data_IF_001035356025
#
_entry.id   IF_001035356025
#
_cell.length_a   1.000
_cell.length_b   1.000
_cell.length_c   1.000
_cell.angle_alpha   90.00
_cell.angle_beta   90.00
_cell.angle_gamma   90.00
#
_symmetry.space_group_name_H-M   'P 1'
#
loop_
_entity.id
_entity.type
_entity.pdbx_description
1 polymer ?
#
# COMPACT_ATOMS: atom_id res chain seq x y z
N UNK A 1 -14.71 -14.04 -46.74
CA UNK A 1 -15.00 -14.91 -46.04
C UNK A 1 -13.90 -15.08 -44.46
N UNK A 2 -12.05 -14.48 -44.94
CA UNK A 2 -11.38 -14.63 -44.14
C UNK A 2 -11.26 -13.38 -43.31
N UNK A 3 -11.78 -12.00 -43.44
CA UNK A 3 -12.31 -11.01 -42.73
C UNK A 3 -13.23 -11.19 -41.75
N UNK A 4 -14.42 -11.85 -42.60
CA UNK A 4 -15.19 -12.21 -41.62
C UNK A 4 -15.29 -13.21 -40.19
N UNK A 5 -14.33 -13.88 -40.17
CA UNK A 5 -13.63 -14.96 -39.43
C UNK A 5 -12.79 -13.75 -38.41
N UNK A 6 -12.07 -13.34 -39.11
CA UNK A 6 -11.59 -12.26 -38.12
C UNK A 6 -11.98 -11.17 -37.47
N UNK A 7 -13.25 -11.07 -37.28
CA UNK A 7 -14.11 -9.78 -36.97
C UNK A 7 -14.66 -11.03 -36.08
N UNK A 8 -15.07 -11.91 -36.01
CA UNK A 8 -15.71 -12.65 -34.96
C UNK A 8 -15.22 -12.99 -33.76
N UNK A 9 -13.58 -13.84 -34.17
CA UNK A 9 -12.60 -14.05 -33.11
C UNK A 9 -11.94 -12.69 -32.29
N UNK A 10 -12.08 -11.31 -32.86
CA UNK A 10 -11.94 -10.16 -31.65
C UNK A 10 -12.92 -10.12 -31.08
N UNK A 11 -14.30 -10.19 -31.41
CA UNK A 11 -15.56 -9.62 -30.57
C UNK A 11 -15.78 -11.36 -29.40
N UNK A 12 -15.37 -12.39 -29.66
CA UNK A 12 -15.21 -13.59 -28.67
C UNK A 12 -14.70 -13.01 -27.27
N UNK A 13 -13.73 -11.98 -27.20
CA UNK A 13 -12.73 -12.06 -26.20
C UNK A 13 -13.11 -10.53 -25.50
N UNK A 14 -14.04 -10.29 -25.81
CA UNK A 14 -15.04 -9.03 -24.58
C UNK A 14 -15.72 -9.79 -23.49
N UNK A 15 -14.77 -9.81 -22.23
CA UNK A 15 -15.73 -9.76 -21.04
C UNK A 15 -16.40 -8.83 -20.87
N UNK A 16 -17.52 -8.53 -21.13
CA UNK A 16 -18.15 -7.98 -20.79
C UNK A 16 -18.72 -7.88 -18.76
N UNK A 17 -17.97 -6.96 -18.16
CA UNK A 17 -18.20 -7.22 -16.46
C UNK A 17 -19.20 -5.78 -16.35
N UNK A 18 -20.55 -6.29 -16.01
CA UNK A 18 -21.62 -5.63 -15.35
C UNK A 18 -21.28 -5.43 -14.03
N UNK A 19 -20.98 -4.58 -13.71
CA UNK A 19 -20.69 -4.06 -12.29
C UNK A 19 -22.07 -3.27 -11.93
N UNK A 20 -22.79 -3.65 -10.70
CA UNK A 20 -23.91 -3.83 -10.47
C UNK A 20 -23.69 -2.37 -9.02
N UNK A 21 -23.27 -1.04 -9.93
CA UNK A 21 -23.06 0.21 -9.34
C UNK A 21 -23.81 0.28 -7.61
N UNK A 22 -24.72 -0.66 -7.31
CA UNK A 22 -26.13 -0.51 -6.01
C UNK A 22 -25.19 -1.10 -4.78
N UNK A 23 -24.33 -2.75 -5.23
CA UNK A 23 -23.62 -3.05 -4.03
C UNK A 23 -22.47 -2.65 -4.05
N UNK A 24 -22.22 -1.71 -2.81
CA UNK A 24 -20.89 -1.09 -2.65
C UNK A 24 -20.38 -2.51 -1.86
N UNK A 25 -18.86 -3.07 -1.46
CA UNK A 25 -18.88 -3.67 -0.57
C UNK A 25 -18.69 -2.99 0.79
N UNK A 26 -18.98 -2.77 1.66
CA UNK A 26 -18.96 -2.38 3.12
C UNK A 26 -17.72 -2.19 3.84
N UNK A 27 -16.88 -3.16 3.64
CA UNK A 27 -15.41 -3.27 3.53
C UNK A 27 -14.33 -2.64 2.71
N UNK A 28 -13.66 -1.42 2.97
CA UNK A 28 -12.65 -0.87 2.38
C UNK A 28 -11.61 -1.03 3.01
N UNK A 29 -10.44 -2.01 2.84
CA UNK A 29 -9.34 -1.98 2.75
C UNK A 29 -8.12 -0.82 2.05
N UNK A 30 -7.19 -0.10 3.05
CA UNK A 30 -6.55 1.03 2.75
C UNK A 30 -4.78 0.37 3.70
N UNK A 31 -4.33 1.22 3.36
CA UNK A 31 -2.85 1.28 3.76
C UNK A 31 -1.58 2.15 3.28
N UNK A 32 -0.58 2.64 3.77
CA UNK A 32 0.16 3.40 3.69
C UNK A 32 1.50 3.13 4.29
N UNK A 33 2.35 2.93 3.43
CA UNK A 33 4.39 3.20 3.62
C UNK A 33 4.81 3.71 3.29
N UNK A 34 5.63 4.10 4.10
CA UNK A 34 6.84 5.14 3.72
C UNK A 34 8.22 4.34 4.23
N UNK A 35 8.73 3.75 2.89
CA UNK A 35 10.25 3.21 2.48
C UNK A 35 11.32 4.48 2.44
N UNK A 36 12.53 4.04 2.42
CA UNK A 36 13.76 5.49 2.72
C UNK A 36 14.78 4.30 2.86
N UNK A 37 15.58 4.76 1.89
CA UNK A 37 17.38 4.94 2.21
C UNK A 37 18.34 6.07 2.64
N UNK A 38 19.00 6.28 3.36
CA UNK A 38 19.91 7.09 3.66
C UNK A 38 21.09 7.15 4.29
N UNK A 39 21.98 8.17 3.72
CA UNK A 39 23.42 7.55 3.93
C UNK A 39 23.94 8.65 4.57
N UNK A 40 24.72 8.68 5.80
CA UNK A 40 25.26 9.38 6.61
C UNK A 40 26.85 9.56 6.05
N UNK A 41 27.51 10.87 6.24
CA UNK A 41 28.66 10.61 5.32
C UNK A 41 29.96 10.46 6.59
N UNK A 42 28.87 10.61 8.11
CA UNK A 42 29.98 10.77 9.23
C UNK A 42 30.41 8.86 9.35
N UNK A 43 29.64 8.23 8.99
CA UNK A 43 29.22 6.81 8.70
C UNK A 43 29.41 6.32 9.65
N UNK A 44 28.01 6.45 11.00
CA UNK A 44 28.27 6.33 12.69
C UNK A 44 27.83 4.61 12.54
N UNK A 45 29.16 4.00 13.25
CA UNK A 45 28.89 2.30 13.99
C UNK A 45 27.76 1.66 14.07
N UNK A 46 26.70 2.40 14.67
CA UNK A 46 25.53 1.95 15.21
C UNK A 46 24.79 2.37 14.34
N UNK A 47 24.70 2.40 12.83
CA UNK A 47 23.68 2.52 11.86
C UNK A 47 22.76 3.49 11.91
N UNK A 48 22.84 4.10 12.77
CA UNK A 48 21.64 5.49 13.66
C UNK A 48 22.55 6.60 13.41
N UNK A 49 21.54 7.62 12.98
CA UNK A 49 22.15 9.03 12.39
C UNK A 49 21.34 9.86 13.97
N UNK A 50 22.03 11.13 13.78
CA UNK A 50 22.45 11.56 15.32
C UNK A 50 21.05 12.15 15.90
N UNK A 51 21.22 12.33 16.77
CA UNK A 51 19.37 12.15 17.53
C UNK A 51 18.44 12.94 17.21
N UNK A 52 18.76 13.88 16.47
CA UNK A 52 17.63 15.02 16.41
C UNK A 52 17.27 14.40 14.93
N UNK A 53 17.65 13.85 14.04
CA UNK A 53 16.71 12.75 13.44
C UNK A 53 15.79 11.93 13.95
N UNK A 54 14.47 12.31 14.48
CA UNK A 54 13.41 11.21 15.19
C UNK A 54 12.61 10.24 13.57
N UNK A 55 12.81 10.96 12.59
CA UNK A 55 11.94 9.96 11.38
C UNK A 55 13.43 9.74 10.52
N UNK A 56 13.51 8.69 9.87
CA UNK A 56 14.50 8.63 8.93
C UNK A 56 15.62 8.25 9.70
N UNK A 57 15.98 7.49 10.84
CA UNK A 57 17.10 7.72 11.57
C UNK A 57 18.28 7.30 11.59
N UNK A 58 18.03 5.75 10.17
CA UNK A 58 18.56 4.71 10.02
C UNK A 58 19.73 5.23 9.06
N UNK A 59 20.70 4.76 8.79
CA UNK A 59 21.93 4.86 7.82
C UNK A 59 22.60 3.73 7.41
N UNK A 60 22.55 3.79 5.64
CA UNK A 60 23.56 2.50 4.88
C UNK A 60 22.63 1.37 4.73
N UNK A 61 21.20 1.60 5.57
CA UNK A 61 20.22 0.48 5.00
C UNK A 61 19.01 0.97 4.27
N UNK A 62 17.87 0.37 4.08
CA UNK A 62 16.29 0.37 3.58
C UNK A 62 15.54 0.00 4.73
N UNK A 63 14.68 0.99 4.57
CA UNK A 63 14.02 0.51 6.29
C UNK A 63 12.53 1.16 5.84
N UNK A 64 11.58 0.89 7.02
CA UNK A 64 10.25 1.66 6.41
C UNK A 64 10.26 2.64 7.82
N UNK A 65 9.89 3.87 7.27
CA UNK A 65 9.62 4.87 8.65
C UNK A 65 8.39 5.06 9.53
N UNK A 66 6.81 4.73 8.49
CA UNK A 66 6.12 4.30 8.66
C UNK A 66 5.64 3.48 8.08
N UNK A 67 4.79 1.74 8.14
CA UNK A 67 3.76 1.26 7.71
C UNK A 67 2.06 1.43 8.41
N UNK A 68 1.11 1.30 7.99
CA UNK A 68 0.10 0.61 8.10
C UNK A 68 -1.03 0.65 7.30
N UNK A 69 -2.18 -0.73 7.73
CA UNK A 69 -2.85 -0.86 7.03
C UNK A 69 -4.15 -0.37 8.01
N UNK A 70 -5.58 -0.07 7.15
CA UNK A 70 -6.79 0.01 7.72
C UNK A 70 -7.84 -0.74 7.07
N UNK A 71 -8.61 -1.21 7.82
CA UNK A 71 -10.30 -1.51 7.41
C UNK A 71 -10.88 -0.95 7.96
N UNK A 72 -11.65 -0.13 7.00
CA UNK A 72 -12.91 0.69 7.68
C UNK A 72 -13.85 -0.28 6.94
N UNK A 73 -14.79 -0.63 8.05
CA UNK A 73 -16.12 -0.85 7.54
C UNK A 73 -17.15 0.02 8.14
N UNK A 74 -18.12 -0.18 6.83
CA UNK A 74 -19.47 1.07 7.05
C UNK A 74 -20.99 0.48 6.02
N UNK A 75 -21.53 0.49 7.01
CA UNK A 75 -22.87 0.15 6.95
C UNK A 75 -24.02 1.01 7.32
N UNK A 76 -25.17 1.40 6.87
CA UNK A 76 -26.03 2.73 6.77
C UNK A 76 -26.44 3.39 8.11
N UNK A 77 -26.50 2.50 9.64
CA UNK A 77 -25.79 2.96 11.00
C UNK A 77 -24.38 2.54 11.70
N UNK A 78 -23.66 2.08 10.97
CA UNK A 78 -22.62 0.89 11.88
C UNK A 78 -21.15 1.73 10.94
N UNK A 79 -20.37 2.08 11.63
CA UNK A 79 -18.65 2.42 10.67
C UNK A 79 -17.77 1.92 12.29
N UNK A 80 -16.85 0.65 11.64
CA UNK A 80 -16.02 0.13 12.18
C UNK A 80 -14.46 0.53 11.93
N UNK A 81 -13.55 1.06 12.95
CA UNK A 81 -12.34 1.36 11.77
C UNK A 81 -10.87 0.76 12.61
N UNK A 82 -10.12 0.16 11.93
CA UNK A 82 -9.18 -0.81 12.62
C UNK A 82 -7.77 -0.07 12.07
N UNK A 83 -6.81 0.18 12.53
CA UNK A 83 -5.32 0.65 12.16
C UNK A 83 -4.79 -0.82 13.06
N UNK A 84 -3.34 -1.48 12.20
CA UNK A 84 -2.63 -2.02 12.43
C UNK A 84 -1.31 -0.68 11.86
N UNK A 85 -0.90 -0.82 13.25
CA UNK A 85 0.58 0.26 12.76
C UNK A 85 1.69 -0.68 13.42
N UNK A 86 2.28 -0.48 11.64
CA UNK A 86 4.27 -1.38 12.21
C UNK A 86 5.53 0.00 12.21
N UNK A 87 5.75 0.16 13.03
CA UNK A 87 6.39 0.87 13.11
C UNK A 87 7.98 0.34 13.07
N UNK A 88 9.02 0.61 12.53
CA UNK A 88 10.04 -0.29 12.46
C UNK A 88 11.05 0.98 13.72
N UNK A 89 10.69 0.27 14.87
CA UNK A 89 11.65 0.78 16.41
C UNK A 89 12.06 -0.24 16.64
N UNK A 90 13.36 -0.67 15.60
CA UNK A 90 14.22 -1.46 16.36
C UNK A 90 14.74 -0.82 17.64
N UNK A 91 14.60 -2.11 18.68
CA UNK A 91 15.11 -2.64 19.92
C UNK A 91 16.33 -2.66 20.19
N UNK A 92 17.16 -2.11 20.98
CA UNK A 92 18.86 -2.67 20.63
C UNK A 92 19.14 -3.47 20.73
#
# INVERSE_FOLDING_TARGET
MKKVVLIALILGFITLNAQDSTKTNPVTISGYAEAYYSYDLGNPGNHQRPSFFYSFNRHNEANLNIGFIKANYSESNVILISVLNYTISDCD
#
